data_IF_853393051493
#
_entry.id   IF_853393051493
#
_cell.length_a   1.000
_cell.length_b   1.000
_cell.length_c   1.000
_cell.angle_alpha   90.00
_cell.angle_beta   90.00
_cell.angle_gamma   90.00
#
_symmetry.space_group_name_H-M   'P 1'
#
loop_
_entity.id
_entity.type
_entity.pdbx_description
1 polymer ?
#
# COMPACT_ATOMS: atom_id res chain seq x y z
N UNK A 1 17.35 -23.89 -0.40
CA UNK A 1 17.23 -22.76 0.55
C UNK A 1 18.09 -21.32 0.54
N UNK A 2 17.88 -20.71 -0.63
CA UNK A 2 18.85 -19.73 -0.49
C UNK A 2 18.57 -18.01 0.45
N UNK A 3 19.45 -18.51 1.49
CA UNK A 3 19.12 -17.18 2.38
C UNK A 3 19.95 -15.99 0.90
N UNK A 4 19.54 -15.51 0.45
CA UNK A 4 19.45 -13.77 -0.09
C UNK A 4 19.57 -13.21 0.68
N UNK A 5 20.67 -12.75 1.43
CA UNK A 5 21.31 -11.51 2.44
C UNK A 5 20.66 -10.35 1.77
N UNK A 6 19.76 -10.16 2.08
CA UNK A 6 18.92 -8.55 2.30
C UNK A 6 20.29 -7.70 2.74
N UNK A 7 20.90 -6.84 1.13
CA UNK A 7 21.85 -6.20 1.74
C UNK A 7 21.27 -5.10 2.34
N UNK A 8 21.86 -4.04 2.84
CA UNK A 8 21.69 -3.15 3.83
C UNK A 8 21.32 -1.20 2.48
N UNK A 9 21.86 -1.59 1.50
CA UNK A 9 21.09 -0.64 0.27
C UNK A 9 19.84 -0.87 -0.31
N UNK A 10 19.06 -2.28 -0.10
CA UNK A 10 17.50 -1.98 -0.34
C UNK A 10 16.95 -0.84 0.49
N UNK A 11 16.43 -1.01 1.60
CA UNK A 11 16.01 0.01 2.90
C UNK A 11 16.42 1.57 2.09
N UNK A 12 17.33 1.88 2.05
CA UNK A 12 18.21 3.29 1.54
C UNK A 12 17.47 3.61 0.41
N UNK A 13 17.38 2.84 -0.76
CA UNK A 13 16.97 3.38 -1.89
C UNK A 13 15.01 3.13 -2.09
N UNK A 14 14.64 2.34 -0.92
CA UNK A 14 13.47 2.69 -0.89
C UNK A 14 12.94 3.76 -0.12
N UNK A 15 13.70 4.37 0.94
CA UNK A 15 14.12 5.01 1.36
C UNK A 15 14.13 6.93 0.48
N UNK A 16 15.21 6.95 -0.21
CA UNK A 16 15.35 7.87 -1.32
C UNK A 16 14.30 7.96 -2.16
N UNK A 17 13.70 6.77 -2.75
CA UNK A 17 12.31 6.81 -3.53
C UNK A 17 11.55 7.36 -3.55
N UNK A 18 10.94 7.17 -1.99
CA UNK A 18 9.87 7.84 -1.38
C UNK A 18 9.93 8.94 -0.85
N UNK A 19 11.12 9.75 -0.64
CA UNK A 19 11.12 10.92 0.60
C UNK A 19 11.27 11.94 -0.54
N UNK A 20 11.78 11.32 -2.38
CA UNK A 20 11.74 12.23 -3.27
C UNK A 20 10.28 13.09 -3.30
N UNK A 21 9.64 12.06 -3.78
CA UNK A 21 7.89 12.47 -3.93
C UNK A 21 7.24 11.30 -2.68
N UNK A 22 6.46 11.74 -1.96
CA UNK A 22 5.60 10.87 -1.55
C UNK A 22 4.29 10.35 -2.08
N UNK A 23 3.86 8.85 -1.74
CA UNK A 23 2.37 8.58 -2.28
C UNK A 23 1.59 9.29 -2.31
N UNK A 24 0.74 9.91 -3.77
CA UNK A 24 -0.25 10.53 -3.80
C UNK A 24 0.02 11.68 -3.79
N UNK A 25 1.08 12.71 -3.72
CA UNK A 25 1.53 13.58 -4.18
C UNK A 25 1.44 14.66 -5.58
N UNK A 26 1.55 13.79 -6.41
CA UNK A 26 0.42 14.84 -7.58
C UNK A 26 -0.59 14.89 -7.51
N UNK A 27 -1.49 13.84 -6.81
CA UNK A 27 -2.82 14.64 -6.84
C UNK A 27 -3.35 15.74 -5.92
N UNK A 28 -1.89 16.59 -5.16
CA UNK A 28 -2.47 17.96 -4.27
C UNK A 28 -2.38 19.07 -5.26
N UNK A 29 -2.20 19.07 -6.91
CA UNK A 29 -2.34 19.92 -7.62
C UNK A 29 -0.71 20.94 -7.11
N UNK A 30 -0.21 20.73 -6.15
CA UNK A 30 1.20 21.42 -5.94
C UNK A 30 0.94 22.37 -4.79
N UNK A 31 -0.44 22.69 -4.50
CA UNK A 31 -0.82 22.71 -2.96
C UNK A 31 -0.65 21.86 -1.61
N UNK A 32 0.37 22.74 -0.87
CA UNK A 32 0.00 21.78 0.43
C UNK A 32 -0.89 22.45 1.19
N UNK A 33 -1.78 23.30 1.31
CA UNK A 33 -2.48 24.04 2.08
C UNK A 33 -3.71 22.84 2.18
N UNK A 34 -4.88 23.37 2.73
CA UNK A 34 -5.75 22.90 3.41
C UNK A 34 -7.19 22.25 2.20
N UNK A 35 -6.78 22.85 1.33
CA UNK A 35 -7.72 22.48 0.04
C UNK A 35 -6.85 21.78 -0.81
N UNK A 36 -5.75 21.55 -1.01
CA UNK A 36 -4.88 20.56 -2.20
C UNK A 36 -5.01 19.00 -0.38
N UNK A 37 -5.03 19.46 0.16
CA UNK A 37 -4.82 17.79 1.20
C UNK A 37 -6.59 17.69 0.82
N UNK A 38 -7.40 18.14 0.41
CA UNK A 38 -8.70 17.86 0.51
C UNK A 38 -9.19 17.22 -0.80
N UNK A 39 -8.42 17.82 -1.57
CA UNK A 39 -8.34 17.63 -3.15
C UNK A 39 -7.95 16.88 -3.46
N UNK A 40 -6.39 15.74 -2.95
CA UNK A 40 -5.78 14.65 -2.85
C UNK A 40 -6.64 13.55 -1.91
N UNK A 41 -7.31 13.81 -0.76
CA UNK A 41 -8.08 12.99 -0.47
C UNK A 41 -9.26 12.60 -1.21
N UNK A 42 -9.62 13.83 -1.83
CA UNK A 42 -10.91 13.29 -3.01
C UNK A 42 -10.62 12.42 -3.89
N UNK A 43 -9.62 12.72 -4.72
CA UNK A 43 -9.42 11.95 -6.15
C UNK A 43 -8.68 10.93 -5.34
N UNK A 44 -8.18 9.99 -4.50
CA UNK A 44 -7.97 9.11 -3.88
C UNK A 44 -8.79 8.08 -3.75
N UNK A 45 -10.29 8.80 -2.91
CA UNK A 45 -11.22 7.68 -2.36
C UNK A 45 -12.31 7.81 -3.94
N UNK A 46 -12.06 8.47 -4.96
CA UNK A 46 -12.92 8.81 -6.28
C UNK A 46 -11.88 7.37 -7.05
N UNK A 47 -10.71 7.47 -7.06
CA UNK A 47 -10.07 6.64 -7.64
C UNK A 47 -10.16 5.17 -6.99
N UNK A 48 -10.61 5.49 -5.93
CA UNK A 48 -10.22 3.87 -4.72
C UNK A 48 -11.14 4.16 -4.01
N UNK A 49 -12.25 3.64 -3.71
CA UNK A 49 -13.54 3.62 -3.37
C UNK A 49 -13.55 2.51 -2.24
N UNK A 50 -12.80 1.22 -2.54
CA UNK A 50 -12.86 0.58 -1.50
C UNK A 50 -12.25 0.36 -0.76
N UNK A 51 -11.22 1.25 -0.57
CA UNK A 51 -10.27 1.89 0.38
C UNK A 51 -11.36 2.45 1.91
N UNK A 52 -12.66 3.18 2.45
CA UNK A 52 -13.76 2.82 2.93
C UNK A 52 -14.37 1.94 3.24
N UNK A 53 -14.48 1.10 2.31
CA UNK A 53 -15.48 -0.46 2.75
C UNK A 53 -14.23 -1.41 3.26
N UNK A 54 -13.16 -1.47 2.93
CA UNK A 54 -12.16 -2.19 3.80
C UNK A 54 -11.26 -1.78 5.02
N UNK A 55 -11.10 -0.14 4.83
CA UNK A 55 -10.99 0.10 6.15
C UNK A 55 -11.35 0.11 7.12
N UNK A 56 -12.76 0.75 7.03
CA UNK A 56 -14.05 0.81 8.18
C UNK A 56 -13.81 1.35 9.18
N UNK A 57 -13.46 2.95 8.70
CA UNK A 57 -12.72 3.72 9.62
C UNK A 57 -13.33 3.85 10.76
N UNK A 58 -14.81 4.23 10.82
CA UNK A 58 -15.36 4.06 12.19
C UNK A 58 -15.32 2.89 13.06
N UNK A 59 -14.34 1.88 12.53
CA UNK A 59 -13.99 0.60 13.60
C UNK A 59 -13.26 0.79 14.45
N UNK A 60 -12.66 1.91 14.01
CA UNK A 60 -11.25 2.42 15.10
C UNK A 60 -11.84 3.11 16.20
N UNK A 61 -12.89 3.94 16.37
CA UNK A 61 -13.41 4.67 17.56
C UNK A 61 -13.02 4.09 18.68
N UNK A 62 -12.61 4.36 19.54
CA UNK A 62 -12.13 4.34 21.47
C UNK A 62 -10.44 3.00 21.36
N UNK A 63 -10.16 2.87 19.98
CA UNK A 63 -9.01 2.22 20.03
C UNK A 63 -7.96 2.77 19.86
N UNK A 64 -6.69 2.63 20.73
CA UNK A 64 -5.36 2.70 20.28
C UNK A 64 -4.81 1.71 19.09
N UNK A 65 -4.88 3.12 17.96
CA UNK A 65 -4.89 2.44 16.85
C UNK A 65 -3.00 2.83 16.27
N UNK A 66 -2.43 1.95 14.87
CA UNK A 66 -1.38 2.36 14.61
C UNK A 66 -1.25 2.64 13.20
N UNK A 67 -1.33 2.97 12.18
CA UNK A 67 -1.25 3.31 10.95
C UNK A 67 0.53 3.69 10.49
N UNK A 68 0.61 2.26 9.74
CA UNK A 68 1.79 2.34 9.37
C UNK A 68 1.74 2.37 7.59
N UNK A 69 3.03 3.52 7.54
CA UNK A 69 3.06 4.13 6.15
C UNK A 69 1.92 5.02 5.63
N UNK A 70 1.61 6.71 6.15
CA UNK A 70 1.01 7.67 6.51
C UNK A 70 1.04 8.12 5.17
N UNK A 71 1.88 8.31 4.34
CA UNK A 71 2.46 9.05 3.49
C UNK A 71 1.54 10.46 3.55
N UNK A 72 1.03 11.10 2.33
CA UNK A 72 0.23 12.45 2.56
C UNK A 72 -1.08 12.79 3.66
N UNK A 73 -1.17 11.24 4.35
CA UNK A 73 -1.82 11.42 5.48
C UNK A 73 -3.80 11.65 5.19
N UNK A 74 -3.95 11.04 4.13
CA UNK A 74 -5.56 10.54 3.78
C UNK A 74 -5.99 9.99 4.96
N UNK A 75 -5.47 8.35 4.57
CA UNK A 75 -6.48 7.34 5.60
C UNK A 75 -6.01 7.70 6.79
N UNK A 76 -5.12 8.31 7.58
CA UNK A 76 -4.85 8.79 8.98
C UNK A 76 -6.02 10.25 9.37
N UNK A 77 -5.95 10.79 8.48
CA UNK A 77 -6.79 11.66 8.94
C UNK A 77 -8.70 11.43 8.75
N UNK A 78 -8.87 10.06 8.10
CA UNK A 78 -9.77 9.03 8.54
C UNK A 78 -10.12 8.74 9.47
N UNK A 79 -9.08 8.09 10.05
CA UNK A 79 -8.89 7.15 11.54
C UNK A 79 -9.12 8.11 12.76
N UNK A 80 -7.95 9.31 12.19
CA UNK A 80 -8.46 10.92 13.41
C UNK A 80 -9.66 11.01 13.57
N UNK A 81 -10.39 11.11 12.19
CA UNK A 81 -11.91 11.68 12.36
C UNK A 81 -12.81 10.82 13.06
N UNK A 82 -12.44 9.24 13.18
CA UNK A 82 -13.09 8.29 13.78
C UNK A 82 -13.14 8.27 15.20
N UNK A 83 -12.26 9.21 15.73
CA UNK A 83 -12.32 9.72 17.16
C UNK A 83 -11.77 8.42 18.07
N UNK A 84 -10.45 7.91 17.62
CA UNK A 84 -9.72 6.78 18.45
C UNK A 84 -9.53 7.52 19.70
N UNK A 85 -9.29 6.15 20.73
CA UNK A 85 -8.38 6.63 21.79
C UNK A 85 -7.03 6.51 22.06
N UNK A 86 -6.08 6.41 20.86
CA UNK A 86 -4.72 7.12 20.54
C UNK A 86 -4.39 7.03 18.92
N UNK A 87 -3.91 7.63 18.73
CA UNK A 87 -3.39 7.53 16.90
C UNK A 87 -2.02 7.74 16.97
N UNK A 88 -1.61 6.94 16.24
CA UNK A 88 0.13 6.97 15.94
C UNK A 88 -0.03 6.69 14.85
N UNK A 89 0.64 7.33 13.64
CA UNK A 89 1.54 6.92 12.61
C UNK A 89 2.89 6.81 12.56
N UNK A 90 3.09 5.78 11.41
CA UNK A 90 4.83 5.54 11.41
C UNK A 90 5.26 5.82 9.59
N UNK A 91 5.64 6.60 9.31
CA UNK A 91 6.60 6.23 7.64
C UNK A 91 7.94 5.99 8.32
N UNK A 92 8.66 5.40 7.12
CA UNK A 92 9.89 5.67 6.85
C UNK A 92 10.63 6.48 6.17
N UNK A 93 9.69 7.47 5.85
CA UNK A 93 10.23 9.02 5.01
C UNK A 93 10.29 9.89 6.28
N UNK A 94 11.16 11.06 5.93
CA UNK A 94 11.18 12.43 7.31
C UNK A 94 9.96 13.36 6.16
N UNK A 95 9.68 12.93 4.63
CA UNK A 95 8.66 14.06 3.84
C UNK A 95 7.40 13.48 4.50
N UNK A 96 6.72 12.04 3.87
CA UNK A 96 5.52 11.55 4.56
C UNK A 96 5.32 12.67 5.76
N UNK A 97 6.10 12.56 7.16
CA UNK A 97 5.97 12.76 8.26
C UNK A 97 5.37 14.00 8.13
N UNK A 98 6.53 15.12 7.81
CA UNK A 98 5.83 16.42 7.37
C UNK A 98 4.76 17.09 6.55
N UNK A 99 4.24 16.13 5.71
CA UNK A 99 2.97 16.21 5.41
C UNK A 99 1.67 15.87 5.89
N UNK A 100 1.80 14.81 6.30
CA UNK A 100 1.04 14.30 7.44
C UNK A 100 0.91 15.47 8.69
N UNK A 101 1.63 15.77 9.44
CA UNK A 101 2.15 16.64 10.32
C UNK A 101 1.08 18.19 9.69
N UNK A 102 1.66 18.74 8.81
CA UNK A 102 1.21 20.08 7.98
C UNK A 102 -0.21 19.84 7.73
N UNK A 103 -0.75 18.89 7.62
CA UNK A 103 -2.09 18.58 7.21
C UNK A 103 -2.79 18.36 8.68
N UNK A 104 -2.44 17.44 9.42
CA UNK A 104 -3.25 17.59 11.00
C UNK A 104 -3.50 18.97 11.06
N UNK A 105 -2.73 19.42 11.49
CA UNK A 105 -2.62 21.04 11.77
C UNK A 105 -3.39 21.65 10.97
N UNK A 106 -3.41 22.02 9.38
CA UNK A 106 -4.30 22.40 8.77
C UNK A 106 -5.69 22.12 8.69
N UNK A 107 -6.10 21.15 9.34
CA UNK A 107 -7.88 20.40 9.22
C UNK A 107 -7.61 20.37 11.55
N UNK A 108 -7.15 20.32 12.20
CA UNK A 108 -7.03 20.72 13.74
C UNK A 108 -6.93 19.41 14.13
N UNK A 109 -6.62 18.25 13.39
CA UNK A 109 -6.20 16.81 13.62
C UNK A 109 -5.19 16.66 14.83
N UNK A 110 -5.24 15.71 15.52
CA UNK A 110 -3.88 15.18 16.85
C UNK A 110 -3.81 13.84 16.08
N UNK A 111 -2.23 13.60 16.22
CA UNK A 111 -1.50 12.26 16.33
C UNK A 111 -0.12 12.17 16.69
N UNK A 112 0.33 10.90 17.04
CA UNK A 112 1.59 10.69 17.58
C UNK A 112 2.05 10.53 16.12
N UNK A 113 2.99 11.29 15.26
CA UNK A 113 3.87 10.77 14.59
C UNK A 113 5.16 10.91 14.47
N UNK A 114 6.00 10.13 13.73
CA UNK A 114 7.34 9.99 13.56
C UNK A 114 7.82 9.18 12.54
N UNK A 115 9.07 8.99 12.36
CA UNK A 115 9.66 7.90 11.06
C UNK A 115 10.14 6.99 11.98
N UNK A 116 9.78 5.99 11.57
CA UNK A 116 10.38 4.46 11.95
C UNK A 116 10.03 3.37 10.66
N UNK A 117 10.70 2.90 11.09
CA UNK A 117 11.14 1.45 10.11
C UNK A 117 9.52 -0.11 10.79
N UNK A 118 9.31 -0.41 9.72
CA UNK A 118 7.70 -0.88 9.64
C UNK A 118 8.54 -2.69 9.83
N UNK A 119 9.68 -3.00 9.34
CA UNK A 119 10.67 -3.88 10.35
C UNK A 119 11.32 -4.33 11.36
N UNK A 120 11.31 -3.29 12.25
CA UNK A 120 11.63 -2.80 13.69
C UNK A 120 10.53 -1.94 13.86
N UNK A 121 9.78 -2.05 14.43
CA UNK A 121 9.05 -0.52 14.82
C UNK A 121 9.02 -0.50 16.47
N UNK A 122 9.63 0.82 16.81
CA UNK A 122 10.12 1.07 18.31
C UNK A 122 9.10 1.06 19.02
N UNK A 123 8.10 0.44 18.77
CA UNK A 123 6.98 0.08 19.94
C UNK A 123 7.16 -1.12 21.04
N UNK A 124 6.54 -0.68 22.17
CA UNK A 124 6.64 -2.19 23.15
C UNK A 124 5.74 -2.95 22.46
N UNK A 125 5.75 -4.44 22.81
CA UNK A 125 4.87 -5.74 22.15
C UNK A 125 3.32 -5.24 22.96
N UNK A 126 2.53 -5.58 22.37
CA UNK A 126 0.87 -5.77 22.74
C UNK A 126 0.70 -3.94 22.78
N UNK A 127 0.88 -3.31 21.91
CA UNK A 127 0.95 -1.74 22.36
C UNK A 127 -0.72 -1.17 21.77
N UNK A 128 -1.07 -1.81 20.73
CA UNK A 128 -2.46 -1.16 19.41
C UNK A 128 -3.70 -2.27 19.72
N UNK A 129 -4.45 -1.41 19.61
CA UNK A 129 -5.61 -2.63 19.36
C UNK A 129 -6.04 -2.73 18.38
N UNK A 130 -5.39 -2.24 17.28
CA UNK A 130 -5.47 -2.05 15.60
C UNK A 130 -4.26 -1.19 14.85
N UNK A 131 -4.07 -2.31 13.71
CA UNK A 131 -3.16 -1.62 12.95
C UNK A 131 -3.55 -1.49 11.37
N UNK A 132 -3.64 -0.09 11.06
CA UNK A 132 -3.70 -0.11 9.41
C UNK A 132 -2.38 -0.10 8.67
N UNK A 133 -2.00 -0.64 7.42
CA UNK A 133 -1.13 -0.02 6.17
C UNK A 133 -2.08 -0.38 4.98
N UNK A 134 -1.60 0.56 4.34
CA UNK A 134 -2.12 0.55 2.82
C UNK A 134 -1.14 0.83 2.03
N UNK A 135 -0.65 -0.12 1.07
CA UNK A 135 0.43 -0.09 -0.17
C UNK A 135 1.72 -0.01 0.25
N UNK A 136 2.39 -0.36 1.66
CA UNK A 136 3.67 0.24 2.40
C UNK A 136 4.64 -1.52 2.43
N UNK A 137 3.95 -2.34 3.39
CA UNK A 137 4.86 -3.40 3.55
C UNK A 137 5.41 -4.14 2.46
N UNK A 138 4.65 -4.36 1.02
CA UNK A 138 5.25 -5.01 0.32
C UNK A 138 6.73 -4.36 -0.83
N UNK A 139 6.53 -2.91 -0.21
CA UNK A 139 8.12 -2.53 -0.58
C UNK A 139 9.60 -2.25 0.18
N UNK A 140 9.03 -2.82 1.76
CA UNK A 140 9.90 -3.01 2.75
C UNK A 140 10.77 -4.26 2.55
N UNK A 141 12.39 -4.13 2.74
CA UNK A 141 13.52 -5.27 1.78
C UNK A 141 12.88 -6.57 2.42
N UNK A 142 12.43 -6.51 4.16
CA UNK A 142 11.74 -7.44 4.37
C UNK A 142 9.97 -7.96 4.88
N UNK A 143 9.21 -8.30 3.85
CA UNK A 143 8.21 -8.04 4.79
C UNK A 143 7.51 -9.34 5.35
N UNK A 144 7.87 -10.12 5.50
CA UNK A 144 8.00 -11.07 6.64
C UNK A 144 8.18 -10.65 7.77
N UNK A 145 9.63 -9.87 8.14
CA UNK A 145 9.74 -8.95 9.53
C UNK A 145 8.46 -8.12 9.65
N UNK A 146 7.91 -7.55 8.83
CA UNK A 146 6.92 -6.53 8.98
C UNK A 146 5.53 -6.81 9.31
N UNK A 147 5.19 -8.11 9.05
CA UNK A 147 4.14 -8.78 9.53
C UNK A 147 4.35 -9.72 10.69
N UNK A 148 5.75 -9.96 11.32
CA UNK A 148 6.01 -10.28 12.72
C UNK A 148 5.90 -9.22 13.35
N UNK A 149 6.33 -7.57 12.97
CA UNK A 149 6.62 -6.46 13.87
C UNK A 149 4.95 -6.25 14.44
N UNK A 150 3.71 -6.24 12.82
CA UNK A 150 2.34 -5.84 13.02
C UNK A 150 1.80 -6.84 13.75
N UNK A 151 2.29 -7.96 14.22
CA UNK A 151 1.69 -9.10 14.72
C UNK A 151 2.33 -8.85 16.40
N UNK A 152 3.84 -8.58 16.53
CA UNK A 152 4.42 -7.91 18.30
C UNK A 152 3.87 -6.88 18.64
N UNK A 153 3.40 -5.83 18.07
CA UNK A 153 2.46 -5.04 18.53
C UNK A 153 1.10 -4.89 18.81
N UNK A 154 0.18 -5.47 17.92
CA UNK A 154 -0.87 -6.03 18.01
C UNK A 154 -0.92 -6.90 19.78
N UNK A 155 -2.55 -5.80 20.27
CA UNK A 155 -2.67 -6.87 21.96
C UNK A 155 -3.00 -7.95 21.24
N UNK A 156 -3.25 -9.01 22.05
CA UNK A 156 -4.40 -10.42 22.09
C UNK A 156 -5.82 -9.76 21.59
N UNK A 157 -6.27 -10.56 20.50
CA UNK A 157 -7.45 -9.90 19.99
C UNK A 157 -7.64 -8.84 19.54
N UNK A 158 -6.40 -8.07 19.06
CA UNK A 158 -5.93 -6.62 18.57
C UNK A 158 -6.62 -7.38 16.58
N UNK A 159 -6.91 -6.28 15.69
CA UNK A 159 -7.07 -6.75 14.56
C UNK A 159 -5.67 -5.91 13.28
N UNK A 160 -5.52 -6.09 12.40
CA UNK A 160 -5.08 -5.83 11.37
C UNK A 160 -5.42 -5.65 9.89
N UNK A 161 -5.58 -4.15 9.66
CA UNK A 161 -6.29 -4.28 7.75
C UNK A 161 -4.94 -4.12 7.00
N UNK A 162 -4.41 -4.69 6.29
CA UNK A 162 -3.52 -4.43 5.56
C UNK A 162 -3.81 -4.59 4.12
N UNK A 163 -3.15 -3.92 2.62
CA UNK A 163 -2.97 -4.33 1.97
C UNK A 163 -1.62 -4.23 1.04
N UNK A 164 -1.36 -5.43 0.26
CA UNK A 164 -0.48 -5.43 -0.55
C UNK A 164 -0.43 -6.10 -1.80
N UNK A 165 0.40 -6.37 -2.69
CA UNK A 165 0.11 -6.73 -4.11
C UNK A 165 0.14 -7.90 -4.55
N UNK A 166 -0.67 -7.79 -5.50
CA UNK A 166 -1.26 -9.71 -5.84
C UNK A 166 -0.63 -10.08 -6.70
N UNK A 167 0.15 -10.74 -7.15
CA UNK A 167 1.33 -11.61 -7.91
C UNK A 167 0.52 -11.39 -9.57
N UNK A 168 -0.50 -12.46 -9.09
CA UNK A 168 -0.92 -12.57 -10.78
C UNK A 168 -2.10 -11.60 -11.53
N UNK A 169 -2.08 -10.14 -11.31
CA UNK A 169 -2.69 -9.33 -11.58
C UNK A 169 -2.77 -8.90 -12.87
N UNK A 170 -3.62 -8.17 -13.59
CA UNK A 170 -3.85 -7.71 -14.86
C UNK A 170 -2.47 -6.91 -15.01
N UNK A 171 -2.38 -5.72 -14.44
CA UNK A 171 -0.89 -4.80 -14.60
C UNK A 171 0.10 -5.88 -14.54
N UNK A 172 0.25 -6.63 -13.29
CA UNK A 172 1.62 -7.99 -13.69
C UNK A 172 2.01 -8.08 -15.11
N UNK A 173 0.75 -9.12 -15.47
CA UNK A 173 0.78 -9.57 -17.03
C UNK A 173 1.15 -8.52 -18.01
N UNK A 174 0.56 -7.34 -17.99
CA UNK A 174 0.47 -6.19 -18.48
C UNK A 174 2.10 -5.89 -18.47
N UNK A 175 2.92 -5.59 -17.41
CA UNK A 175 4.21 -5.68 -17.38
C UNK A 175 4.93 -6.07 -18.02
N UNK A 176 4.70 -7.77 -18.32
CA UNK A 176 5.37 -8.86 -18.41
C UNK A 176 5.45 -9.13 -19.82
N UNK A 177 3.83 -8.72 -20.58
CA UNK A 177 4.10 -8.39 -21.77
C UNK A 177 4.64 -7.29 -22.90
N UNK A 178 4.91 -6.13 -21.67
CA UNK A 178 6.22 -5.43 -22.23
C UNK A 178 7.14 -5.28 -21.83
N UNK A 179 7.85 -5.80 -20.94
CA UNK A 179 9.54 -5.98 -20.30
C UNK A 179 9.78 -7.36 -20.72
N UNK A 180 9.07 -8.62 -20.61
CA UNK A 180 8.98 -9.70 -21.03
C UNK A 180 9.25 -10.22 -22.33
N UNK A 181 8.16 -10.43 -23.03
CA UNK A 181 7.57 -11.02 -24.18
C UNK A 181 8.41 -9.79 -25.24
N UNK A 182 7.86 -9.03 -25.60
CA UNK A 182 7.89 -7.40 -25.79
C UNK A 182 9.86 -7.59 -26.27
N UNK A 183 10.04 -7.52 -25.10
CA UNK A 183 11.88 -8.19 -24.84
C UNK A 183 13.12 -8.92 -25.08
N UNK A 184 11.97 -9.70 -26.02
CA UNK A 184 12.60 -11.34 -26.37
C UNK A 184 13.27 -11.96 -24.99
N UNK A 185 12.30 -11.77 -23.87
CA UNK A 185 12.33 -12.38 -22.27
C UNK A 185 11.44 -12.99 -22.07
N UNK A 186 10.82 -13.83 -22.82
CA UNK A 186 9.57 -14.31 -21.99
C UNK A 186 9.72 -15.22 -20.64
N UNK A 187 10.67 -15.73 -20.59
CA UNK A 187 11.09 -16.61 -19.19
C UNK A 187 11.45 -15.77 -17.74
N UNK A 188 11.43 -14.26 -18.08
CA UNK A 188 11.75 -13.43 -17.02
C UNK A 188 10.38 -13.87 -15.78
N UNK A 189 10.79 -13.82 -14.84
CA UNK A 189 9.28 -14.03 -13.53
C UNK A 189 8.75 -12.84 -13.56
N UNK A 190 7.52 -12.64 -12.93
CA UNK A 190 6.60 -11.41 -12.30
C UNK A 190 7.48 -10.77 -11.09
N UNK A 191 8.37 -11.44 -10.50
CA UNK A 191 8.91 -10.76 -9.01
C UNK A 191 9.36 -9.85 -9.31
N UNK A 192 10.48 -10.47 -10.66
CA UNK A 192 11.51 -9.50 -11.23
C UNK A 192 10.84 -7.91 -12.12
N UNK A 193 10.05 -8.85 -12.77
CA UNK A 193 9.16 -7.43 -13.15
C UNK A 193 8.40 -6.32 -12.16
N UNK A 194 8.10 -6.78 -11.35
CA UNK A 194 7.12 -6.02 -9.97
C UNK A 194 8.34 -5.02 -9.38
N UNK A 195 9.36 -6.07 -9.70
CA UNK A 195 10.94 -4.96 -8.56
C UNK A 195 11.18 -3.87 -9.47
N UNK A 196 11.60 -4.28 -10.89
CA UNK A 196 12.27 -3.37 -12.01
C UNK A 196 10.95 -2.29 -12.40
N UNK A 197 9.61 -2.67 -12.24
CA UNK A 197 9.02 -1.81 -13.02
C UNK A 197 7.89 -1.19 -12.77
N UNK A 198 7.74 -2.11 -11.74
CA UNK A 198 5.94 -1.20 -11.02
C UNK A 198 6.00 -0.13 -10.34
N UNK A 199 6.95 0.51 -9.39
CA UNK A 199 7.05 1.28 -8.72
C UNK A 199 8.64 1.44 -8.17
N UNK A 200 8.67 1.61 -6.78
CA UNK A 200 9.97 1.92 -5.92
C UNK A 200 10.49 0.48 -6.30
N UNK A 201 12.34 0.77 -6.77
CA UNK A 201 13.31 -0.36 -6.79
C UNK A 201 12.64 -1.67 -5.71
N UNK A 202 12.44 -3.11 -5.84
CA UNK A 202 12.19 -4.07 -5.55
C UNK A 202 10.69 -4.31 -4.62
N UNK A 203 9.78 -3.33 -5.10
CA UNK A 203 8.70 -3.66 -5.07
C UNK A 203 7.83 -5.18 -5.29
N UNK A 204 7.47 -5.87 -4.41
CA UNK A 204 7.40 -7.27 -4.28
C UNK A 204 5.49 -7.51 -4.05
N UNK A 205 5.41 -8.08 -4.80
CA UNK A 205 3.52 -9.22 -5.61
C UNK A 205 3.83 -10.53 -4.59
N UNK A 206 2.84 -10.56 -3.81
CA UNK A 206 2.78 -12.16 -3.34
C UNK A 206 1.29 -12.71 -4.15
N UNK A 207 1.44 -14.46 -4.21
CA UNK A 207 0.34 -15.14 -4.54
C UNK A 207 -0.56 -15.69 -3.32
N UNK A 208 -1.95 -15.59 -3.00
CA UNK A 208 -1.82 -15.95 -1.70
C UNK A 208 -1.73 -16.98 -0.59
N UNK A 209 -1.04 -17.89 -1.53
CA UNK A 209 -0.07 -19.26 -0.88
C UNK A 209 1.29 -18.05 0.28
N UNK A 210 1.89 -17.47 -0.81
CA UNK A 210 2.53 -16.52 -0.29
C UNK A 210 2.64 -15.63 1.13
N UNK A 211 0.98 -15.30 0.85
CA UNK A 211 0.19 -13.91 1.81
C UNK A 211 0.05 -15.29 2.64
N UNK A 212 -0.68 -16.24 2.90
CA UNK A 212 -0.44 -17.36 3.84
C UNK A 212 0.65 -17.14 4.64
N UNK A 213 1.62 -17.56 3.82
CA UNK A 213 2.60 -17.49 5.00
C UNK A 213 2.93 -16.75 5.69
N UNK A 214 3.36 -15.32 5.46
CA UNK A 214 3.12 -14.00 5.96
C UNK A 214 2.24 -14.04 6.89
N UNK A 215 1.38 -14.27 7.15
CA UNK A 215 0.14 -14.32 8.10
C UNK A 215 0.15 -15.14 9.14
N UNK A 216 1.10 -16.33 9.24
CA UNK A 216 0.71 -17.73 9.34
C UNK A 216 0.26 -17.78 11.24
N UNK A 217 1.30 -16.45 11.71
CA UNK A 217 1.15 -16.47 12.94
C UNK A 217 -0.27 -15.41 13.52
N UNK A 218 -1.32 -15.14 12.86
CA UNK A 218 -2.35 -14.77 13.14
C UNK A 218 -3.70 -15.78 13.45
N UNK A 219 -4.80 -15.41 14.30
CA UNK A 219 -5.61 -16.72 14.47
C UNK A 219 -6.49 -16.82 13.70
N UNK A 220 -7.14 -15.09 12.84
CA UNK A 220 -7.98 -15.41 11.58
C UNK A 220 -7.46 -14.32 10.61
N UNK A 221 -7.05 -15.28 9.59
CA UNK A 221 -6.82 -14.51 8.33
C UNK A 221 -7.99 -14.19 7.20
N UNK A 222 -8.54 -13.20 6.67
CA UNK A 222 -9.33 -13.10 5.41
C UNK A 222 -8.90 -12.56 4.68
N UNK A 223 -8.41 -12.99 2.85
CA UNK A 223 -7.90 -12.34 2.24
C UNK A 223 -8.85 -11.78 0.77
N UNK A 224 -8.86 -10.83 0.09
CA UNK A 224 -9.83 -10.91 -0.96
C UNK A 224 -8.56 -9.97 -1.84
N UNK A 225 -8.95 -10.16 -3.26
CA UNK A 225 -8.52 -9.38 -4.43
C UNK A 225 -9.30 -8.79 -4.59
N UNK A 226 -8.61 -7.71 -5.02
CA UNK A 226 -9.43 -6.55 -5.51
C UNK A 226 -8.86 -5.52 -6.85
N UNK A 227 -9.41 -5.74 -7.81
CA UNK A 227 -8.78 -4.75 -9.07
C UNK A 227 -8.84 -3.15 -8.37
N UNK A 228 -7.56 -2.43 -9.14
CA UNK A 228 -7.17 -1.48 -8.99
C UNK A 228 -7.58 -0.45 -10.20
N UNK A 229 -7.44 0.74 -9.83
CA UNK A 229 -7.69 1.58 -11.37
C UNK A 229 -6.42 1.48 -12.49
N UNK A 230 -5.46 0.63 -11.20
CA UNK A 230 -4.22 0.42 -12.17
C UNK A 230 -4.53 -0.87 -13.19
N UNK A 231 -5.43 -1.77 -13.03
CA UNK A 231 -5.54 -3.09 -13.76
C UNK A 231 -6.11 -2.82 -15.04
N UNK A 232 -7.18 -1.61 -14.43
CA UNK A 232 -8.05 -1.34 -15.51
C UNK A 232 -7.48 0.34 -16.51
N UNK A 233 -6.23 0.28 -16.54
CA UNK A 233 -5.56 1.54 -16.79
C UNK A 233 -6.66 2.92 -17.17
N UNK A 234 -7.41 2.88 -15.77
CA UNK A 234 -8.11 4.23 -15.60
C UNK A 234 -7.22 5.06 -14.66
N UNK A 235 -7.90 6.92 -15.28
CA UNK A 235 -6.60 7.82 -14.37
C UNK A 235 -5.57 8.19 -14.83
N UNK A 236 -4.61 8.37 -13.94
CA UNK A 236 -3.37 8.98 -14.77
C UNK A 236 -2.26 7.34 -13.89
N UNK A 237 -2.67 6.56 -14.67
CA UNK A 237 -1.79 5.65 -14.07
C UNK A 237 -0.32 5.46 -15.26
N UNK A 238 0.33 5.11 -13.81
CA UNK A 238 2.16 4.46 -14.72
C UNK A 238 2.12 6.26 -15.01
N UNK A 239 2.64 6.98 -14.25
CA UNK A 239 3.61 8.26 -14.27
C UNK A 239 4.91 7.94 -14.57
N UNK A 240 5.28 6.57 -14.66
CA UNK A 240 6.48 6.20 -15.29
C UNK A 240 6.51 5.77 -16.52
N UNK A 241 5.25 5.23 -16.95
CA UNK A 241 4.49 4.47 -18.40
C UNK A 241 3.90 5.55 -19.64
N UNK A 242 5.01 6.35 -19.70
CA UNK A 242 3.92 7.43 -20.48
C UNK A 242 4.17 6.94 -22.48
N UNK A 243 3.42 7.56 -23.28
CA UNK A 243 4.02 7.10 -24.59
C UNK A 243 2.44 6.79 -25.70
N UNK A 244 2.75 7.03 -26.77
CA UNK A 244 1.77 6.93 -27.76
C UNK A 244 0.93 5.35 -27.61
N UNK A 245 2.03 4.21 -27.45
CA UNK A 245 1.20 2.86 -27.06
C UNK A 245 0.83 2.58 -26.13
N UNK A 246 0.71 3.57 -24.67
CA UNK A 246 0.12 3.63 -23.84
C UNK A 246 -1.77 4.31 -24.47
N UNK A 247 -1.39 5.36 -25.03
CA UNK A 247 -2.76 6.05 -25.18
C UNK A 247 -3.24 5.15 -26.16
N UNK A 248 -2.75 4.22 -27.23
CA UNK A 248 -3.78 3.23 -27.85
C UNK A 248 -4.36 2.50 -27.21
N UNK A 249 -3.18 1.60 -26.39
CA UNK A 249 -3.33 0.67 -24.95
C UNK A 249 -4.54 1.09 -24.64
N UNK A 250 -4.81 2.27 -24.08
CA UNK A 250 -6.03 2.39 -22.95
C UNK A 250 -7.50 3.00 -23.97
N UNK A 251 -7.33 2.77 -25.17
CA UNK A 251 -8.55 2.99 -25.83
C UNK A 251 -9.13 1.47 -26.40
N UNK A 252 -8.40 0.72 -26.56
CA UNK A 252 -8.75 -0.56 -26.87
C UNK A 252 -8.61 -1.85 -25.47
N UNK A 253 -8.08 -1.30 -24.55
CA UNK A 253 -8.15 -2.19 -23.69
C UNK A 253 -9.80 -3.16 -22.71
N UNK A 254 -9.81 -3.70 -22.70
CA UNK A 254 -11.00 -4.82 -22.23
C UNK A 254 -11.68 -4.55 -20.70
N UNK A 255 -11.92 -3.31 -20.58
CA UNK A 255 -12.28 -3.29 -19.05
C UNK A 255 -13.55 -3.47 -18.89
N UNK A 256 -14.30 -4.02 -19.32
CA UNK A 256 -15.64 -4.57 -19.52
C UNK A 256 -15.34 -5.85 -18.84
N UNK A 257 -15.00 -6.93 -19.90
CA UNK A 257 -14.55 -7.81 -20.02
C UNK A 257 -13.31 -8.28 -18.42
N UNK A 258 -12.50 -7.52 -18.23
CA UNK A 258 -11.19 -7.48 -16.87
C UNK A 258 -12.51 -7.02 -15.73
N UNK A 259 -13.46 -5.88 -15.62
CA UNK A 259 -14.26 -6.65 -14.82
C UNK A 259 -15.22 -7.55 -14.15
N UNK A 260 -15.36 -7.88 -15.13
CA UNK A 260 -16.35 -9.45 -15.55
C UNK A 260 -16.05 -10.58 -14.51
N UNK A 261 -14.33 -10.40 -15.16
CA UNK A 261 -13.34 -11.72 -14.69
C UNK A 261 -13.03 -11.55 -13.36
N UNK A 262 -13.25 -10.60 -12.67
CA UNK A 262 -12.70 -10.26 -11.41
C UNK A 262 -13.89 -10.20 -10.37
N UNK A 263 -15.31 -10.99 -11.23
CA UNK A 263 -15.94 -11.03 -10.38
C UNK A 263 -16.31 -12.57 -10.06
N UNK A 264 -15.30 -13.35 -10.86
CA UNK A 264 -15.54 -15.04 -10.86
C UNK A 264 -13.94 -15.26 -10.55
N UNK A 265 -12.99 -14.70 -10.95
CA UNK A 265 -11.45 -15.21 -10.38
C UNK A 265 -10.83 -14.27 -9.38
N UNK A 266 -9.90 -14.96 -8.78
CA UNK A 266 -9.23 -13.81 -8.05
C UNK A 266 -8.25 -13.12 -9.19
N UNK A 267 -8.63 -12.00 -9.12
CA UNK A 267 -7.55 -10.95 -10.49
C UNK A 267 -7.76 -9.74 -10.07
N UNK A 268 -7.21 -8.89 -9.64
CA UNK A 268 -6.86 -7.58 -9.37
C UNK A 268 -5.37 -7.40 -8.62
N UNK A 269 -4.82 -6.23 -9.03
CA UNK A 269 -3.19 -6.05 -7.97
C UNK A 269 -3.73 -5.98 -6.48
N UNK A 270 -4.42 -5.42 -6.00
CA UNK A 270 -4.37 -5.26 -4.42
C UNK A 270 -4.93 -6.70 -3.81
N UNK A 271 -4.15 -7.14 -2.86
CA UNK A 271 -4.67 -8.15 -2.04
C UNK A 271 -4.77 -7.43 -0.44
N UNK A 272 -6.15 -7.56 -0.34
CA UNK A 272 -6.57 -6.79 1.28
C UNK A 272 -6.73 -7.82 2.17
N UNK A 273 -6.13 -7.78 3.13
CA UNK A 273 -5.88 -9.20 4.27
C UNK A 273 -6.44 -8.03 5.66
N UNK A 274 -7.44 -8.86 6.03
CA UNK A 274 -7.66 -9.05 7.25
C UNK A 274 -7.47 -9.66 8.37
N UNK A 275 -6.58 -9.44 9.44
CA UNK A 275 -6.07 -10.19 10.29
C UNK A 275 -6.57 -10.50 11.99
N UNK A 276 -6.46 -11.17 12.89
CA UNK A 276 -6.96 -11.12 14.24
C UNK A 276 -6.00 -11.47 14.64
N UNK A 277 -4.89 -10.98 15.80
CA UNK A 277 -4.05 -11.83 16.62
C UNK A 277 -4.73 -12.78 17.95
#
# INVERSE_FOLDING_TARGET
MDDKKITPGGLNKVHSYWNEESCGESYADGSFERDGYLAETKSRYELEPYIIDFAQFDSFKGLNVLEIGVGMGSDHSQIAQSSPKSLTGVDLTERAIEHTQRRFSLLGLNSNLKTDNAEDLSFNDSSFDAVYSWGVLHHSANTEKCFDEVWRVLKPKGSAKIMIYYKYAPTGWMLWLKYGLLRFNPLINLNEIYSNHLESPGTKAYSLKEAQQLTKKFTKTKMKIQLCHGDLLEGNVGIRHTGPILKLAKIFYPRTIIKFLSKIFPFGLFLLISLEK
#
